data_IF_871048876682
#
_entry.id   IF_871048876682
#
_cell.length_a   1.000
_cell.length_b   1.000
_cell.length_c   1.000
_cell.angle_alpha   90.00
_cell.angle_beta   90.00
_cell.angle_gamma   90.00
#
_symmetry.space_group_name_H-M   'P 1'
#
loop_
_entity.id
_entity.type
_entity.pdbx_description
1 polymer ?
#
# COMPACT_ATOMS: atom_id res chain seq x y z
N UNK A 1 2.04 -7.56 -1.74
CA UNK A 1 3.07 -8.46 -2.26
C UNK A 1 1.53 -9.00 -3.46
N UNK A 2 1.65 -9.35 -4.67
CA UNK A 2 0.56 -9.81 -5.27
C UNK A 2 1.48 -11.11 -6.31
N UNK A 3 0.69 -12.50 -6.19
CA UNK A 3 1.27 -13.39 -6.64
C UNK A 3 0.73 -13.74 -8.57
N UNK A 4 1.92 -13.95 -9.37
CA UNK A 4 0.75 -14.70 -10.49
C UNK A 4 1.51 -15.39 -11.04
N UNK A 5 1.10 -16.79 -11.96
CA UNK A 5 1.31 -17.64 -12.16
C UNK A 5 2.11 -17.82 -13.59
N UNK A 6 2.65 -18.80 -13.99
CA UNK A 6 3.53 -18.94 -15.09
C UNK A 6 2.47 -18.49 -16.54
N UNK A 7 1.66 -18.82 -16.57
CA UNK A 7 0.10 -17.96 -17.63
C UNK A 7 -0.14 -16.75 -16.98
N UNK A 8 0.34 -15.86 -16.39
CA UNK A 8 -0.24 -14.75 -16.35
C UNK A 8 -1.62 -14.55 -15.10
N UNK A 9 -1.99 -15.31 -14.49
CA UNK A 9 -3.42 -15.13 -13.76
C UNK A 9 -2.86 -14.48 -12.36
N UNK A 10 -3.64 -14.25 -11.85
CA UNK A 10 -3.20 -14.02 -10.09
C UNK A 10 -3.85 -14.97 -9.54
N UNK A 11 -2.84 -15.47 -8.65
CA UNK A 11 -3.02 -16.40 -7.79
C UNK A 11 -3.11 -16.11 -6.11
N UNK A 12 -2.84 -15.22 -5.84
CA UNK A 12 -3.33 -14.23 -4.48
C UNK A 12 -3.09 -13.05 -4.98
N UNK A 13 -4.12 -12.05 -4.38
CA UNK A 13 -4.70 -10.68 -4.54
C UNK A 13 -3.68 -9.79 -3.72
N UNK A 14 -3.59 -8.61 -4.11
CA UNK A 14 -2.50 -7.80 -3.13
C UNK A 14 -3.04 -7.84 -2.10
N UNK A 15 -1.90 -8.22 -1.30
CA UNK A 15 -1.87 -7.82 0.38
C UNK A 15 -0.50 -7.62 1.03
N UNK A 16 -0.10 -7.13 2.23
CA UNK A 16 0.53 -6.94 3.38
C UNK A 16 1.08 -7.76 3.56
N UNK A 17 2.27 -8.55 2.96
CA UNK A 17 3.51 -9.37 3.77
C UNK A 17 4.97 -8.90 3.91
N UNK A 18 5.51 -9.56 4.73
CA UNK A 18 6.54 -9.38 5.06
C UNK A 18 7.53 -10.47 5.00
N UNK A 19 8.90 -10.14 4.56
CA UNK A 19 9.81 -11.45 4.26
C UNK A 19 11.16 -12.06 5.41
N UNK A 20 10.92 -10.69 6.66
CA UNK A 20 11.04 -10.63 7.80
C UNK A 20 10.17 -10.56 8.83
N UNK A 21 10.81 -10.87 10.39
CA UNK A 21 9.83 -10.15 11.09
C UNK A 21 10.43 -8.96 12.10
N UNK A 22 11.77 -8.42 11.43
CA UNK A 22 12.64 -6.86 11.56
C UNK A 22 11.62 -6.08 12.41
N UNK A 23 10.55 -5.62 12.07
CA UNK A 23 9.57 -4.65 12.30
C UNK A 23 8.09 -5.34 12.65
N UNK A 24 8.11 -6.88 12.98
CA UNK A 24 6.87 -7.39 13.65
C UNK A 24 6.38 -6.36 14.84
N UNK A 25 6.93 -5.97 15.73
CA UNK A 25 6.85 -5.16 17.21
C UNK A 25 5.72 -4.08 16.18
N UNK A 26 5.90 -2.98 14.83
CA UNK A 26 5.26 -2.76 14.57
C UNK A 26 3.72 -2.91 13.36
N UNK A 27 3.76 -4.04 12.78
CA UNK A 27 3.27 -4.37 11.51
C UNK A 27 2.30 -5.13 12.27
N UNK A 28 2.35 -6.20 13.03
CA UNK A 28 2.09 -6.95 13.73
C UNK A 28 1.97 -8.85 12.94
N UNK A 29 2.17 -8.23 11.80
CA UNK A 29 2.32 -9.43 11.00
C UNK A 29 3.66 -10.64 11.04
N UNK A 30 3.14 -11.67 11.40
CA UNK A 30 4.18 -12.40 11.34
C UNK A 30 4.79 -13.23 9.91
N UNK A 31 6.21 -13.19 9.36
CA UNK A 31 6.74 -13.53 8.31
C UNK A 31 6.00 -14.62 7.81
N UNK A 32 6.43 -15.64 8.82
CA UNK A 32 6.15 -16.79 8.70
C UNK A 32 5.08 -17.68 7.91
N UNK A 33 4.04 -17.08 8.20
CA UNK A 33 2.69 -17.54 7.09
C UNK A 33 2.99 -16.85 5.92
N UNK A 34 3.73 -15.95 5.65
CA UNK A 34 3.45 -15.47 4.23
C UNK A 34 4.22 -16.76 3.58
N UNK A 35 5.84 -16.90 4.12
CA UNK A 35 7.10 -17.70 3.38
C UNK A 35 6.33 -19.52 3.76
N UNK A 36 5.56 -19.48 4.39
CA UNK A 36 4.38 -21.02 4.51
C UNK A 36 4.16 -20.85 3.07
N UNK A 37 2.57 -20.59 3.10
CA UNK A 37 2.45 -20.10 1.76
C UNK A 37 2.75 -20.30 0.43
N UNK A 38 4.00 -19.27 0.46
CA UNK A 38 4.78 -19.08 -0.50
C UNK A 38 5.37 -20.50 -1.49
N UNK A 39 5.88 -21.13 0.22
CA UNK A 39 6.49 -22.23 -0.14
C UNK A 39 5.46 -23.47 -1.02
N UNK A 40 4.41 -23.60 -0.41
CA UNK A 40 3.81 -24.38 -0.73
C UNK A 40 2.20 -23.87 -2.27
N UNK A 41 2.71 -22.86 -2.17
CA UNK A 41 2.61 -22.74 -4.27
C UNK A 41 3.42 -22.90 -4.77
N UNK A 42 4.64 -22.50 -4.50
CA UNK A 42 6.21 -22.61 -5.38
C UNK A 42 6.35 -24.58 -5.58
N UNK A 43 6.26 -24.80 -4.58
CA UNK A 43 6.36 -26.71 -4.27
C UNK A 43 4.90 -27.67 -4.57
N UNK A 44 3.92 -27.12 -4.57
CA UNK A 44 3.04 -28.15 -3.81
C UNK A 44 1.81 -27.35 -5.45
N UNK A 45 1.95 -26.48 -6.11
CA UNK A 45 0.68 -25.45 -6.59
C UNK A 45 -0.51 -25.25 -6.06
N UNK A 46 -0.23 -24.69 -4.41
CA UNK A 46 -1.29 -24.64 -3.42
C UNK A 46 -0.97 -23.12 -3.74
N UNK A 47 -2.52 -22.63 -4.09
CA UNK A 47 -2.63 -21.29 -4.14
C UNK A 47 -4.04 -21.23 -3.98
N UNK A 48 -4.61 -20.04 -3.88
CA UNK A 48 -6.24 -19.42 -3.43
C UNK A 48 -6.74 -20.00 -5.27
N UNK A 49 -8.37 -20.21 -4.84
CA UNK A 49 -8.86 -20.62 -5.84
C UNK A 49 -9.54 -19.54 -6.90
N UNK A 50 -9.80 -19.63 -7.59
CA UNK A 50 -9.85 -17.98 -8.65
C UNK A 50 -10.93 -17.10 -8.23
N UNK A 51 -11.91 -17.65 -7.42
CA UNK A 51 -12.55 -17.33 -7.08
C UNK A 51 -13.01 -16.27 -5.19
N UNK A 52 -11.65 -16.91 -4.85
CA UNK A 52 -11.04 -16.40 -3.20
C UNK A 52 -10.53 -15.55 -3.93
N UNK A 53 -9.62 -15.29 -4.92
CA UNK A 53 -8.85 -14.31 -4.92
C UNK A 53 -9.76 -12.85 -5.72
N UNK A 54 -11.07 -13.42 -6.42
CA UNK A 54 -11.68 -12.32 -6.65
C UNK A 54 -13.01 -11.97 -5.76
N UNK A 55 -12.84 -12.80 -4.74
CA UNK A 55 -13.61 -12.29 -3.49
C UNK A 55 -12.24 -11.26 -2.55
N UNK A 56 -11.67 -11.50 -2.31
CA UNK A 56 -10.48 -10.43 -1.81
C UNK A 56 -9.35 -9.39 -2.81
N UNK A 57 -10.38 -9.56 -3.68
CA UNK A 57 -9.20 -8.31 -4.59
C UNK A 57 -10.16 -6.86 -4.20
N UNK A 58 -9.39 -5.73 -3.36
CA UNK A 58 -9.37 -4.40 -3.28
C UNK A 58 -9.11 -3.99 -4.92
N UNK A 59 -10.43 -3.24 -5.23
CA UNK A 59 -10.65 -2.93 -6.52
C UNK A 59 -10.70 -1.17 -6.13
N UNK A 60 -9.63 -0.24 -6.85
CA UNK A 60 -9.71 1.36 -7.00
C UNK A 60 -10.92 1.85 -7.01
N UNK A 61 -11.39 2.92 -6.37
CA UNK A 61 -12.60 3.31 -6.33
C UNK A 61 -12.14 4.74 -7.37
N UNK A 62 -13.33 5.36 -7.58
CA UNK A 62 -12.67 6.57 -8.76
C UNK A 62 -12.14 7.62 -7.82
N UNK A 63 -12.11 7.64 -6.59
CA UNK A 63 -11.38 8.42 -5.81
C UNK A 63 -10.00 7.80 -5.47
N UNK A 64 -10.22 6.82 -5.93
CA UNK A 64 -8.54 5.99 -5.63
C UNK A 64 -7.43 6.67 -6.91
N UNK A 65 -8.47 6.56 -8.12
CA UNK A 65 -7.84 6.60 -9.27
C UNK A 65 -7.32 8.45 -9.52
N UNK A 66 -8.41 8.66 -9.42
CA UNK A 66 -8.40 10.77 -9.58
C UNK A 66 -7.15 10.87 -8.24
N UNK A 67 -6.93 10.32 -7.03
CA UNK A 67 -5.82 10.54 -6.36
C UNK A 67 -4.60 10.31 -6.64
N UNK A 68 -4.58 9.05 -7.18
CA UNK A 68 -3.29 8.45 -7.85
C UNK A 68 -2.84 9.56 -9.92
N UNK A 69 -3.75 10.17 -9.99
CA UNK A 69 -4.13 11.31 -11.40
C UNK A 69 -2.68 12.59 -10.68
N UNK A 70 -3.97 12.88 -9.24
CA UNK A 70 -3.58 14.14 -8.75
C UNK A 70 -1.81 13.90 -8.55
N UNK A 71 -1.46 12.80 -7.49
CA UNK A 71 0.09 12.36 -7.24
C UNK A 71 1.17 12.13 -8.51
N UNK A 72 0.78 11.83 -9.32
CA UNK A 72 1.28 11.69 -10.52
C UNK A 72 1.81 13.46 -11.38
N UNK A 73 0.39 14.24 -11.23
CA UNK A 73 0.63 15.62 -11.80
C UNK A 73 1.66 16.49 -11.03
N UNK A 74 1.12 15.97 -9.32
CA UNK A 74 2.41 16.58 -8.49
C UNK A 74 3.76 16.20 -8.49
N UNK A 75 4.18 14.83 -8.67
CA UNK A 75 5.62 14.24 -8.85
C UNK A 75 6.01 15.59 -10.44
N UNK A 76 5.07 15.53 -10.98
CA UNK A 76 5.94 15.70 -12.55
C UNK A 76 5.89 17.35 -12.31
N UNK A 77 5.07 18.42 -11.81
CA UNK A 77 5.28 19.87 -11.38
C UNK A 77 6.77 19.95 -10.52
N UNK A 78 6.69 19.15 -9.60
CA UNK A 78 8.10 18.90 -8.45
C UNK A 78 9.28 19.06 -9.69
N UNK A 79 9.13 17.74 -10.44
CA UNK A 79 10.56 17.62 -11.32
C UNK A 79 10.45 18.97 -12.20
N UNK A 80 9.84 20.03 -12.34
CA UNK A 80 10.17 20.71 -13.19
C UNK A 80 10.24 22.05 -12.19
N UNK A 81 10.30 21.73 -10.83
CA UNK A 81 10.78 23.20 -9.99
C UNK A 81 9.24 23.99 -9.96
N UNK A 82 8.42 23.71 -9.97
CA UNK A 82 6.63 23.99 -9.93
C UNK A 82 6.36 23.64 -8.50
N UNK A 83 6.56 24.02 -7.38
CA UNK A 83 6.39 23.24 -5.99
C UNK A 83 5.34 23.51 -5.54
N UNK A 84 5.36 25.00 -5.55
CA UNK A 84 3.31 25.72 -5.04
C UNK A 84 2.34 24.54 -5.97
N UNK A 85 2.75 24.50 -7.11
CA UNK A 85 1.59 24.05 -7.56
C UNK A 85 1.94 22.04 -7.52
N UNK A 86 3.09 21.90 -7.26
CA UNK A 86 3.05 20.61 -6.46
C UNK A 86 2.17 19.97 -5.51
N UNK A 87 2.68 20.79 -4.72
CA UNK A 87 1.93 20.71 -2.95
C UNK A 87 0.26 20.98 -3.18
N UNK A 88 0.19 21.95 -3.70
CA UNK A 88 -1.16 21.86 -4.11
C UNK A 88 -2.27 20.52 -4.18
N UNK A 89 -1.57 19.89 -5.61
CA UNK A 89 -1.85 19.00 -5.79
C UNK A 89 -1.57 16.78 -4.96
N UNK A 90 -0.43 17.11 -4.34
CA UNK A 90 -0.34 16.05 -3.44
C UNK A 90 -1.49 16.29 -1.92
N UNK A 91 -1.30 17.90 -1.53
CA UNK A 91 -2.88 17.94 -0.57
C UNK A 91 -4.21 17.06 -0.97
N UNK A 92 -4.33 17.73 -2.10
CA UNK A 92 -5.21 17.14 -2.87
C UNK A 92 -5.66 15.69 -3.21
N UNK A 93 -4.45 14.96 -3.30
CA UNK A 93 -4.14 13.52 -3.39
C UNK A 93 -4.77 13.02 -2.15
N UNK A 94 -4.33 13.54 -1.11
CA UNK A 94 -4.12 12.78 0.50
C UNK A 94 -5.61 13.14 0.33
N UNK A 95 -6.45 14.40 0.43
CA UNK A 95 -7.59 14.34 0.57
C UNK A 95 -8.60 13.47 -0.03
N UNK A 96 -8.52 12.96 -1.06
CA UNK A 96 -9.20 12.21 -2.13
C UNK A 96 -9.00 10.44 -1.14
N UNK A 97 -7.80 9.99 -1.27
CA UNK A 97 -7.70 9.26 -0.54
C UNK A 97 -6.63 8.87 0.93
N UNK A 98 -7.31 9.00 1.71
CA UNK A 98 -6.71 9.36 2.97
C UNK A 98 -6.26 8.01 3.49
N UNK A 99 -7.02 6.84 3.32
CA UNK A 99 -6.20 5.68 3.40
C UNK A 99 -5.22 5.27 2.88
N UNK A 100 -4.66 5.86 1.68
CA UNK A 100 -3.73 5.70 0.95
C UNK A 100 -2.30 6.42 1.74
N UNK A 101 -1.75 5.37 2.68
CA UNK A 101 0.29 6.05 2.91
C UNK A 101 0.94 6.10 2.05
N UNK A 102 0.81 5.31 1.00
CA UNK A 102 1.85 5.33 -0.24
C UNK A 102 1.82 6.60 -0.69
N UNK A 103 0.63 7.37 -1.15
CA UNK A 103 1.07 8.74 -1.71
C UNK A 103 0.91 9.78 -0.65
N UNK A 104 0.49 10.06 0.33
CA UNK A 104 0.51 10.44 1.44
C UNK A 104 1.99 10.88 1.81
N UNK A 105 2.96 9.60 2.19
CA UNK A 105 4.21 9.41 2.25
C UNK A 105 5.22 9.41 1.42
N UNK A 106 4.52 9.10 0.18
CA UNK A 106 5.09 9.10 -1.01
C UNK A 106 5.54 10.38 -1.87
N UNK A 107 5.33 11.67 -1.17
CA UNK A 107 5.22 13.11 -1.80
C UNK A 107 5.78 13.94 -0.51
N UNK A 108 6.13 13.24 0.52
CA UNK A 108 6.98 14.00 1.33
C UNK A 108 8.64 14.43 0.91
N UNK A 109 9.60 13.51 0.70
CA UNK A 109 10.36 13.45 0.56
C UNK A 109 10.52 14.77 -0.38
N UNK A 110 9.71 15.13 -1.66
CA UNK A 110 9.80 15.94 -2.34
C UNK A 110 8.85 17.52 -2.04
N UNK A 111 9.02 16.96 -0.78
CA UNK A 111 8.11 18.78 -0.01
C UNK A 111 9.31 18.72 0.85
N UNK A 112 10.36 18.27 1.17
CA UNK A 112 11.55 18.44 1.80
C UNK A 112 11.03 18.11 3.51
N UNK A 113 10.34 16.91 3.43
CA UNK A 113 10.04 16.41 4.92
C UNK A 113 10.40 14.68 4.73
N UNK A 114 10.25 14.37 6.04
CA UNK A 114 11.25 12.88 6.64
C UNK A 114 9.55 11.67 6.31
N UNK A 115 9.44 10.81 5.50
CA UNK A 115 8.79 9.94 5.34
C UNK A 115 8.67 8.98 6.41
N UNK A 116 9.67 9.30 7.51
CA UNK A 116 9.42 8.32 8.36
C UNK A 116 9.31 9.17 9.64
N UNK A 117 9.27 10.22 9.29
CA UNK A 117 9.86 11.51 10.71
C UNK A 117 7.94 11.33 11.19
N UNK A 118 8.51 12.48 12.43
CA UNK A 118 6.83 12.86 13.45
C UNK A 118 5.44 13.12 12.56
N UNK A 119 5.57 13.76 11.51
CA UNK A 119 4.70 14.05 10.74
C UNK A 119 3.57 12.80 9.89
N UNK A 120 4.67 11.52 9.70
CA UNK A 120 4.21 10.40 8.85
C UNK A 120 3.45 9.32 10.46
N UNK A 121 4.60 9.66 11.17
CA UNK A 121 4.20 8.87 12.44
C UNK A 121 2.43 9.46 12.99
N UNK A 122 2.19 10.20 13.32
CA UNK A 122 1.04 11.37 13.39
C UNK A 122 -0.16 10.83 12.66
N UNK A 123 0.02 10.68 11.38
CA UNK A 123 -0.49 10.11 10.17
C UNK A 123 -1.54 8.66 10.69
N UNK A 124 -0.43 7.95 11.12
CA UNK A 124 -0.62 6.96 11.09
C UNK A 124 -1.64 6.47 12.65
N UNK A 125 -1.03 7.17 13.84
CA UNK A 125 -1.62 7.22 14.90
C UNK A 125 -3.36 7.80 15.04
N UNK A 126 -3.06 8.86 14.24
CA UNK A 126 -4.91 9.45 13.76
C UNK A 126 -5.40 8.53 13.24
N UNK A 127 -5.18 7.48 12.03
CA UNK A 127 -5.72 6.66 11.93
C UNK A 127 -5.93 5.64 12.00
N UNK A 128 -5.31 5.01 13.10
CA UNK A 128 -5.17 4.02 13.82
C UNK A 128 -6.36 4.01 15.52
N UNK A 129 -5.83 5.73 15.63
CA UNK A 129 -6.84 5.73 16.99
C UNK A 129 -8.16 6.32 16.41
N UNK A 130 -8.69 6.21 15.58
CA UNK A 130 -10.12 6.07 14.29
C UNK A 130 -10.63 4.69 14.66
N UNK A 131 -10.04 3.64 14.46
CA UNK A 131 -10.22 2.82 14.71
C UNK A 131 -10.20 1.73 13.26
N UNK A 132 -9.30 2.25 12.72
CA UNK A 132 -8.75 1.77 11.29
C UNK A 132 -7.65 0.63 11.04
N UNK A 133 -7.44 -0.48 10.93
CA UNK A 133 -6.34 -1.17 10.52
C UNK A 133 -5.29 -0.73 9.90
N UNK A 134 -4.16 -0.80 9.90
CA UNK A 134 -2.93 -0.47 9.53
C UNK A 134 -2.70 -1.48 8.28
N UNK A 135 -2.87 -2.69 8.72
CA UNK A 135 -2.86 -3.62 7.55
C UNK A 135 -3.76 -5.14 8.08
N UNK A 136 -4.31 -5.67 6.78
CA UNK A 136 -5.28 -6.64 6.57
C UNK A 136 -4.45 -7.82 6.15
N UNK A 137 -3.26 -8.25 6.49
CA UNK A 137 -3.25 -9.74 5.84
C UNK A 137 -4.09 -10.97 5.52
N UNK A 138 -3.87 -11.14 4.53
CA UNK A 138 -4.77 -12.98 4.01
C UNK A 138 -4.05 -13.64 4.92
N UNK A 139 -4.78 -14.44 5.96
CA UNK A 139 -4.28 -15.86 6.56
C UNK A 139 -4.34 -16.52 5.85
N UNK A 140 -4.84 -17.10 4.57
CA UNK A 140 -5.24 -18.27 4.12
C UNK A 140 -4.48 -17.73 2.63
#
# INVERSE_FOLDING_TARGET
>A
MLWIDEEGRLVRPKDVTFGSNDFIQYTGIDSAVHLRLLHEWVREDKHLAPDRVLANMELPTDDDQLARAEFGLGRHLASVGADDAAAAHFDRAGTLAPAQFTIRRGSMRMRDKDPMGEEFIGMMIDWTSAGNPLNKPLSE
#
